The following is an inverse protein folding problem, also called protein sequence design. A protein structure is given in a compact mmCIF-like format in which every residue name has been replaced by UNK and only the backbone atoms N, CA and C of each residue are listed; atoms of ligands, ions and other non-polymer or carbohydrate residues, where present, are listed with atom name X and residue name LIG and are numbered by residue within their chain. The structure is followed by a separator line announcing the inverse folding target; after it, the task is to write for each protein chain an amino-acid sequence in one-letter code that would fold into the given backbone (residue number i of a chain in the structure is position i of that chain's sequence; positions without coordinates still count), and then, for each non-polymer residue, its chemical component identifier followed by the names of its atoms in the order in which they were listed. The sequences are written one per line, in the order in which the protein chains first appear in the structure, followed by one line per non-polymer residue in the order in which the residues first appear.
data_IF_128587308540
#
_entry.id   IF_128587308540
#
_cell.length_a   1.000
_cell.length_b   1.000
_cell.length_c   1.000
_cell.angle_alpha   90.00
_cell.angle_beta   90.00
_cell.angle_gamma   90.00
#
_symmetry.space_group_name_H-M   'P 1'
#
loop_
_entity.id
_entity.type
_entity.pdbx_description
1 polymer ?
#
# COMPACT_ATOMS: atom_id res chain seq x y z
N UNK A 1 7.26 18.32 15.65
CA UNK A 1 6.81 16.10 15.45
C UNK A 1 8.56 16.40 15.08
N UNK A 2 8.95 14.85 15.56
CA UNK A 2 10.57 14.92 15.29
C UNK A 2 10.46 14.45 13.74
N UNK A 3 11.37 13.54 13.17
CA UNK A 3 11.80 13.64 11.72
C UNK A 3 11.48 12.07 11.79
N UNK A 4 11.68 11.36 13.11
CA UNK A 4 10.87 10.01 12.59
C UNK A 4 9.67 9.50 12.54
N UNK A 5 8.73 10.71 13.59
CA UNK A 5 7.58 10.82 13.51
C UNK A 5 6.54 11.31 12.22
N UNK A 6 7.49 12.50 12.01
CA UNK A 6 7.38 12.97 10.23
C UNK A 6 7.08 11.45 9.39
N UNK A 7 8.49 11.32 9.35
CA UNK A 7 8.60 10.24 8.28
C UNK A 7 7.28 8.78 7.95
N UNK A 8 6.91 8.65 9.49
CA UNK A 8 6.17 7.27 9.70
C UNK A 8 5.07 7.94 9.26
N UNK A 9 4.35 9.36 9.15
CA UNK A 9 3.14 10.06 8.64
C UNK A 9 3.35 9.95 7.71
N UNK A 10 4.29 10.67 7.09
CA UNK A 10 3.95 11.07 5.36
C UNK A 10 4.23 8.94 5.06
N UNK A 11 4.65 8.16 5.14
CA UNK A 11 5.00 6.93 4.95
C UNK A 11 3.15 6.54 4.71
N UNK A 12 2.49 6.63 5.86
CA UNK A 12 1.17 5.85 5.82
C UNK A 12 0.41 6.70 5.16
N UNK A 13 0.33 8.15 4.87
CA UNK A 13 -0.27 8.93 3.95
C UNK A 13 -0.10 8.01 2.59
N UNK A 14 1.16 8.26 2.27
CA UNK A 14 1.61 7.63 1.26
C UNK A 14 1.31 5.87 0.29
N UNK A 15 1.05 5.31 1.78
CA UNK A 15 0.49 4.01 1.36
C UNK A 15 -0.67 3.94 1.64
N UNK A 16 -0.97 5.05 2.41
CA UNK A 16 -2.82 4.94 2.12
C UNK A 16 -3.40 3.96 2.90
N UNK A 17 -2.93 2.91 3.59
CA UNK A 17 -2.98 1.56 4.14
C UNK A 17 -2.67 1.33 5.63
N UNK A 18 -2.95 0.37 6.42
CA UNK A 18 -2.62 0.09 7.77
C UNK A 18 -1.16 -0.81 7.26
N UNK A 19 -0.42 -0.39 8.05
CA UNK A 19 1.52 -1.08 7.84
C UNK A 19 1.61 -1.72 9.34
N UNK A 20 2.21 -3.20 9.39
CA UNK A 20 2.80 -3.79 10.31
C UNK A 20 4.52 -2.87 10.65
N UNK A 21 5.19 -2.57 11.80
CA UNK A 21 6.39 -2.44 11.65
C UNK A 21 7.66 -2.72 10.94
N UNK A 22 6.86 -4.03 10.37
CA UNK A 22 7.99 -4.69 9.41
C UNK A 22 7.83 -4.26 8.24
N UNK A 23 6.55 -3.93 7.85
CA UNK A 23 6.48 -2.89 6.61
C UNK A 23 6.28 -1.81 6.37
N UNK A 24 6.42 -0.94 7.39
CA UNK A 24 7.29 0.27 7.98
C UNK A 24 8.41 0.22 7.23
N UNK A 25 9.36 0.09 8.24
CA UNK A 25 10.71 -0.59 7.80
C UNK A 25 11.06 -1.00 6.29
N UNK A 26 10.41 -1.78 6.24
CA UNK A 26 10.74 -1.90 4.55
C UNK A 26 10.38 -0.91 3.33
N UNK A 27 9.16 0.32 3.82
CA UNK A 27 9.13 1.30 2.71
C UNK A 27 10.27 2.06 3.08
N UNK A 28 10.20 2.72 4.42
CA UNK A 28 10.48 3.91 5.03
C UNK A 28 12.09 4.00 6.09
N UNK A 29 12.57 2.49 6.35
CA UNK A 29 13.66 2.17 7.25
C UNK A 29 12.82 2.96 8.48
N UNK A 30 11.64 2.72 9.28
CA UNK A 30 11.66 3.31 10.02
C UNK A 30 10.54 2.41 10.66
N UNK A 31 10.42 2.21 12.20
CA UNK A 31 9.31 1.65 13.16
C UNK A 31 8.46 2.99 13.90
N UNK A 32 7.07 2.48 14.09
CA UNK A 32 6.44 3.25 15.04
C UNK A 32 6.37 2.26 16.55
N UNK A 33 6.99 2.63 17.87
CA UNK A 33 7.34 1.99 18.32
C UNK A 33 7.49 2.81 19.96
N UNK A 34 7.46 2.20 21.28
CA UNK A 34 7.65 2.85 22.48
C UNK A 34 6.66 4.30 22.65
N UNK A 35 7.43 5.31 23.07
CA UNK A 35 7.31 6.84 23.00
C UNK A 35 6.49 7.03 22.07
N UNK A 36 7.26 7.31 20.71
CA UNK A 36 6.61 8.18 19.49
C UNK A 36 5.29 7.55 18.99
N UNK A 37 5.25 5.84 19.08
CA UNK A 37 4.19 5.45 18.67
C UNK A 37 2.61 6.55 20.16
N UNK A 38 3.17 5.85 21.56
CA UNK A 38 2.29 7.05 21.97
C UNK A 38 1.61 7.87 21.79
N UNK A 39 2.70 8.64 22.10
CA UNK A 39 2.45 10.36 21.04
C UNK A 39 1.59 10.89 19.64
N UNK A 40 1.73 9.65 19.37
CA UNK A 40 1.47 9.73 17.70
C UNK A 40 -0.49 9.70 18.26
N UNK A 41 -0.59 8.39 18.65
CA UNK A 41 -1.68 7.72 19.18
C UNK A 41 -2.22 8.91 20.19
N UNK A 42 -1.28 9.57 21.39
CA UNK A 42 -2.34 10.77 21.54
C UNK A 42 -2.70 12.05 20.82
N UNK A 43 -2.41 12.50 20.27
CA UNK A 43 -2.17 13.35 19.19
C UNK A 43 -3.64 12.66 17.95
N UNK A 44 -4.30 11.43 18.42
CA UNK A 44 -5.08 11.22 17.23
C UNK A 44 -4.54 11.57 15.94
N UNK A 45 -3.50 11.05 15.26
CA UNK A 45 -2.76 11.26 14.45
C UNK A 45 -2.55 9.81 13.31
N UNK A 46 -2.12 8.94 14.34
CA UNK A 46 -2.26 7.12 14.35
C UNK A 46 -2.94 6.56 15.08
N UNK A 47 -4.09 5.56 14.47
CA UNK A 47 -4.46 4.58 15.29
C UNK A 47 -3.25 3.47 15.08
N UNK A 48 -3.26 2.58 16.61
CA UNK A 48 -2.30 1.27 16.51
C UNK A 48 -3.03 0.19 17.26
N UNK A 49 -3.09 -0.74 16.30
CA UNK A 49 -4.04 -1.92 16.71
C UNK A 49 -2.84 -3.20 17.05
N UNK A 50 -2.97 -4.09 18.28
CA UNK A 50 -2.48 -5.26 18.19
C UNK A 50 -2.77 -6.31 17.19
N UNK A 51 -2.26 -6.76 15.90
CA UNK A 51 -2.73 -8.12 15.71
C UNK A 51 -2.19 -9.16 15.35
N UNK A 52 -2.31 -10.26 16.20
CA UNK A 52 -1.37 -11.17 16.89
C UNK A 52 -0.50 -10.73 18.03
N UNK A 53 0.99 -10.95 17.18
CA UNK A 53 2.27 -10.56 17.90
C UNK A 53 2.62 -9.19 17.09
N UNK A 54 2.17 -8.90 15.90
CA UNK A 54 2.44 -7.57 15.57
C UNK A 54 1.54 -6.16 16.05
N UNK A 55 2.15 -5.26 15.92
CA UNK A 55 1.72 -3.81 15.74
C UNK A 55 1.55 -3.53 14.70
N UNK A 56 0.17 -2.70 14.07
CA UNK A 56 -0.32 -2.52 12.91
C UNK A 56 -0.93 -1.40 13.47
N UNK A 57 -0.46 0.01 12.58
CA UNK A 57 -0.48 1.64 12.14
C UNK A 57 -1.50 1.80 11.16
N UNK A 58 -2.42 2.71 11.68
CA UNK A 58 -3.20 3.22 10.45
C UNK A 58 -3.00 5.01 10.51
N UNK A 59 -3.00 5.50 9.37
CA UNK A 59 -3.35 6.95 9.22
C UNK A 59 -4.79 7.18 9.39
N UNK A 60 -5.06 7.93 10.53
CA UNK A 60 -6.34 8.61 10.88
C UNK A 60 -6.64 9.89 10.22
N UNK A 61 -7.89 9.91 9.93
CA UNK A 61 -8.30 11.28 9.02
C UNK A 61 -8.00 12.44 9.69
N UNK A 62 -7.64 12.53 10.72
CA UNK A 62 -7.23 13.85 11.89
C UNK A 62 -5.66 13.90 10.92
N UNK A 63 -4.71 12.39 11.43
CA UNK A 63 -3.42 12.20 10.87
C UNK A 63 -3.14 12.67 8.88
N UNK A 64 -4.33 12.42 8.30
CA UNK A 64 -4.30 12.99 7.04
C UNK A 64 -4.95 14.21 6.78
N UNK A 65 -5.65 15.13 7.72
CA UNK A 65 -5.27 16.12 7.74
C UNK A 65 -4.13 17.04 7.78
N UNK A 66 -3.71 16.89 8.86
CA UNK A 66 -2.55 17.09 9.80
C UNK A 66 -1.67 17.02 8.60
N UNK A 67 -1.41 16.05 7.89
CA UNK A 67 -0.31 15.69 6.94
C UNK A 67 -0.25 16.75 5.66
N UNK A 68 -1.58 16.80 5.40
CA UNK A 68 -1.96 18.30 4.59
C UNK A 68 -1.79 19.44 4.94
N UNK A 69 -1.95 19.83 6.12
CA UNK A 69 -1.15 21.66 6.81
C UNK A 69 0.11 21.39 6.45
N UNK A 70 1.03 19.97 6.91
CA UNK A 70 2.12 19.82 6.66
C UNK A 70 3.39 20.38 5.62
N UNK A 71 2.47 19.92 4.58
CA UNK A 71 3.00 19.97 2.68
C UNK A 71 2.79 21.40 2.77
N UNK A 72 2.07 22.57 3.53
CA UNK A 72 2.32 24.39 2.92
C UNK A 72 3.46 24.46 4.42
N UNK A 73 3.71 24.07 4.89
CA UNK A 73 4.96 24.36 6.24
C UNK A 73 6.03 24.58 5.36
N UNK A 74 6.85 25.89 6.01
CA UNK A 74 8.30 26.10 5.43
C UNK A 74 8.91 25.27 6.59
N UNK A 75 9.75 24.67 5.30
CA UNK A 75 11.00 24.10 5.73
C UNK A 75 11.91 23.71 7.50
N UNK A 76 11.84 23.14 8.66
CA UNK A 76 12.63 23.14 9.64
C UNK A 76 13.84 23.78 9.25
N UNK A 77 14.13 24.47 10.61
CA UNK A 77 15.47 24.67 10.94
C UNK A 77 16.47 23.35 10.70
N UNK A 78 17.53 23.41 10.52
CA UNK A 78 18.73 22.39 10.15
C UNK A 78 18.56 21.09 9.80
N UNK A 79 17.34 20.48 8.44
CA UNK A 79 17.14 19.82 8.50
C UNK A 79 17.69 18.90 7.01
N UNK A 80 19.13 20.30 6.54
CA UNK A 80 19.80 19.42 5.87
C UNK A 80 19.72 19.34 4.33
N UNK A 81 20.69 19.35 3.42
CA UNK A 81 19.84 19.16 2.03
C UNK A 81 18.90 18.64 1.75
N UNK A 82 18.68 17.34 1.96
CA UNK A 82 17.73 16.61 1.69
C UNK A 82 16.17 17.06 2.51
N UNK A 83 16.43 17.39 3.67
CA UNK A 83 14.87 17.82 4.31
C UNK A 83 14.59 19.43 3.43
N UNK A 84 15.45 20.02 3.13
CA UNK A 84 15.25 20.94 2.09
C UNK A 84 14.63 20.91 0.66
N UNK A 85 15.55 19.72 0.21
CA UNK A 85 14.72 19.63 -1.51
C UNK A 85 13.30 18.58 -0.81
N UNK A 86 13.16 17.79 0.34
CA UNK A 86 11.85 17.10 0.23
C UNK A 86 10.93 18.41 0.45
N UNK A 87 11.06 19.38 1.69
CA UNK A 87 10.06 20.49 2.06
C UNK A 87 9.81 21.12 0.32
N UNK A 88 10.48 21.22 -0.37
CA UNK A 88 10.32 22.29 -1.94
C UNK A 88 9.28 21.12 -2.49
N UNK A 89 9.53 19.83 -2.67
CA UNK A 89 9.04 18.94 -3.46
C UNK A 89 7.24 18.96 -2.70
N UNK A 90 6.85 18.91 -1.04
CA UNK A 90 5.69 19.51 -0.50
C UNK A 90 4.91 20.18 -1.02
N UNK A 91 5.94 22.02 -0.62
CA UNK A 91 5.29 22.69 -1.15
C UNK A 91 4.86 23.09 -2.48
N UNK A 92 5.55 22.49 -3.24
CA UNK A 92 5.07 22.20 -5.17
C UNK A 92 3.74 21.14 -5.61
N UNK A 93 3.72 20.07 -4.48
CA UNK A 93 2.79 19.22 -4.28
C UNK A 93 1.36 19.96 -3.83
N UNK A 94 1.74 20.81 -2.87
CA UNK A 94 0.58 21.46 -1.99
C UNK A 94 0.14 22.31 -3.19
N UNK A 95 1.07 23.10 -3.71
CA UNK A 95 0.23 24.35 -5.28
C UNK A 95 -0.14 23.49 -5.90
N UNK A 96 0.17 22.41 -6.35
CA UNK A 96 -0.59 21.87 -7.64
C UNK A 96 -2.12 21.46 -7.10
N UNK A 97 -2.14 20.39 -6.15
CA UNK A 97 -3.69 20.69 -5.63
C UNK A 97 -4.53 21.74 -5.20
N UNK A 98 -4.31 22.50 -4.37
CA UNK A 98 -4.75 24.00 -4.54
C UNK A 98 -5.27 24.28 -5.71
N UNK A 99 -4.52 24.69 -6.82
CA UNK A 99 -5.05 24.59 -8.31
C UNK A 99 -5.58 24.05 -9.04
N UNK A 100 -5.58 22.71 -8.77
CA UNK A 100 -6.20 21.29 -9.42
C UNK A 100 -7.41 21.49 -8.42
N UNK A 101 -8.00 21.71 -7.37
CA UNK A 101 -8.97 21.49 -6.72
C UNK A 101 -8.88 20.07 -5.88
N UNK A 102 -8.22 19.27 -6.26
CA UNK A 102 -7.75 17.55 -5.29
C UNK A 102 -7.54 17.66 -4.18
N UNK A 103 -7.93 16.89 -3.63
CA UNK A 103 -7.66 16.38 -2.08
C UNK A 103 -5.94 15.53 -2.13
N UNK A 104 -5.48 15.17 -1.12
CA UNK A 104 -4.41 15.25 -0.98
C UNK A 104 -4.75 13.57 -0.74
N UNK A 105 -5.63 13.19 -0.14
CA UNK A 105 -6.21 11.95 0.03
C UNK A 105 -6.70 11.16 -1.64
N UNK A 106 -7.10 11.93 -2.81
CA UNK A 106 -7.59 11.24 -3.94
C UNK A 106 -5.99 10.96 -4.63
N UNK A 107 -5.14 11.42 -4.29
CA UNK A 107 -3.30 11.16 -4.77
C UNK A 107 -2.80 10.15 -3.97
N UNK A 108 -3.37 9.85 -2.55
CA UNK A 108 -2.66 8.40 -2.19
C UNK A 108 -3.61 7.94 -2.33
N UNK A 109 -3.85 7.04 -2.92
CA UNK A 109 -4.59 6.08 -2.83
C UNK A 109 -3.87 4.69 -2.67
N UNK A 110 -4.50 3.11 -1.51
CA UNK A 110 -3.82 2.25 -1.84
C UNK A 110 -3.40 1.82 -2.88
N UNK A 111 -2.33 1.03 -3.50
CA UNK A 111 -1.49 0.36 -4.28
C UNK A 111 -1.70 -0.86 -4.18
N UNK A 112 -3.38 -1.43 -4.69
CA UNK A 112 -3.99 -2.85 -4.75
C UNK A 112 -2.51 -3.69 -5.89
N UNK A 113 -2.67 -3.04 -6.92
CA UNK A 113 -2.06 -4.20 -8.04
C UNK A 113 -0.55 -4.22 -7.50
N UNK A 114 0.22 -3.55 -6.11
CA UNK A 114 1.67 -3.53 -5.96
C UNK A 114 1.58 -4.77 -4.19
N UNK A 115 0.30 -3.90 -4.06
CA UNK A 115 0.19 -5.12 -2.48
C UNK A 115 -0.13 -6.72 -3.06
N UNK A 116 -0.76 -6.68 -4.40
CA UNK A 116 -0.83 -8.20 -4.50
C UNK A 116 0.50 -8.36 -5.34
N UNK A 117 1.15 -7.81 -5.66
CA UNK A 117 2.79 -8.41 -6.44
C UNK A 117 3.79 -8.38 -5.17
N UNK A 118 3.64 -7.87 -4.17
CA UNK A 118 4.45 -8.18 -2.95
C UNK A 118 4.42 -9.75 -2.21
N UNK A 119 2.81 -9.72 -2.09
CA UNK A 119 2.22 -11.15 -1.51
C UNK A 119 2.26 -12.14 -2.59
N UNK A 120 2.59 -12.38 -3.77
CA UNK A 120 3.08 -12.78 -4.83
C UNK A 120 4.43 -13.87 -4.03
N UNK A 121 5.54 -12.16 -4.57
CA UNK A 121 6.45 -12.25 -4.42
C UNK A 121 7.24 -13.18 -2.60
N UNK A 122 6.16 -13.01 -1.93
CA UNK A 122 6.17 -13.56 -0.37
C UNK A 122 6.00 -14.77 -0.83
N UNK A 123 4.93 -14.94 -1.62
CA UNK A 123 4.44 -16.51 -1.29
C UNK A 123 5.99 -17.34 -2.38
N UNK A 124 6.00 -16.78 -3.61
CA UNK A 124 7.32 -17.41 -4.33
C UNK A 124 7.98 -17.89 -3.58
N UNK A 125 8.53 -17.10 -3.03
CA UNK A 125 10.02 -16.79 -2.56
C UNK A 125 10.80 -15.89 -3.29
N UNK A 126 10.19 -14.75 -3.95
CA UNK A 126 10.84 -14.44 -5.41
C UNK A 126 11.01 -15.37 -6.17
N UNK A 127 10.60 -16.53 -6.75
CA UNK A 127 11.27 -17.51 -7.68
C UNK A 127 9.85 -16.96 -8.27
N UNK A 128 9.59 -17.14 -9.69
CA UNK A 128 8.59 -17.60 -10.60
C UNK A 128 7.77 -18.58 -10.92
N UNK A 129 6.23 -18.70 -10.52
CA UNK A 129 5.80 -20.07 -10.39
C UNK A 129 4.22 -19.18 -10.40
N UNK A 130 2.89 -20.29 -10.28
CA UNK A 130 1.97 -20.22 -10.54
C UNK A 130 1.10 -20.13 -9.54
N UNK A 131 0.61 -18.94 -8.90
CA UNK A 131 0.00 -18.70 -7.68
C UNK A 131 -2.08 -18.70 -7.99
N UNK A 132 -2.64 -19.47 -7.35
CA UNK A 132 -3.56 -19.43 -7.31
C UNK A 132 -4.49 -18.27 -7.25
N UNK A 133 -5.16 -17.46 -7.07
CA UNK A 133 -5.77 -16.46 -6.96
C UNK A 133 -6.72 -16.34 -5.86
N UNK A 134 -7.71 -17.22 -5.10
CA UNK A 134 -7.74 -17.55 -4.21
C UNK A 134 -6.64 -18.01 -3.31
N UNK A 135 -5.99 -18.61 -3.17
CA UNK A 135 -4.80 -18.38 -2.10
C UNK A 135 -4.38 -16.80 -2.24
N UNK A 136 -4.19 -15.97 -3.03
CA UNK A 136 -3.55 -14.32 -3.42
C UNK A 136 -4.73 -13.54 -2.01
N UNK A 137 -5.65 -14.20 -2.58
CA UNK A 137 -7.32 -13.90 -1.85
C UNK A 137 -6.99 -13.58 -0.57
N UNK A 138 -7.00 -15.16 0.06
CA UNK A 138 -7.13 -15.15 1.41
C UNK A 138 -6.06 -14.74 1.92
N UNK A 139 -4.67 -14.04 1.46
CA UNK A 139 -3.70 -13.80 2.34
C UNK A 139 -3.76 -12.20 2.48
N UNK A 140 -5.02 -11.32 1.92
CA UNK A 140 -5.05 -10.11 1.50
C UNK A 140 -6.81 -9.98 1.56
N UNK A 141 -7.30 -10.41 3.23
CA UNK A 141 -8.43 -10.47 3.03
C UNK A 141 -9.21 -9.04 3.60
N UNK A 142 -8.21 -8.21 3.53
CA UNK A 142 -8.82 -6.25 3.48
C UNK A 142 -8.90 -6.29 2.10
N UNK A 143 -8.75 -6.77 1.20
CA UNK A 143 -8.88 -6.28 -0.16
C UNK A 143 -10.42 -6.22 -0.70
N UNK A 144 -10.75 -5.70 -0.99
CA UNK A 144 -12.42 -5.85 -1.35
C UNK A 144 -12.47 -6.48 -2.72
N UNK A 145 -13.14 -7.33 -3.14
CA UNK A 145 -13.49 -8.08 -4.39
C UNK A 145 -13.65 -7.25 -5.82
N UNK A 146 -13.79 -6.40 -5.65
CA UNK A 146 -13.91 -5.43 -6.74
C UNK A 146 -12.75 -4.91 -7.12
N UNK A 147 -11.77 -4.19 -5.98
CA UNK A 147 -10.33 -3.85 -5.93
C UNK A 147 -9.55 -4.54 -6.38
N UNK A 148 -9.39 -5.70 -5.81
CA UNK A 148 -8.80 -6.77 -6.36
C UNK A 148 -8.72 -7.12 -7.30
N UNK A 149 -9.77 -7.33 -7.97
CA UNK A 149 -10.10 -7.52 -9.45
C UNK A 149 -9.90 -6.40 -10.59
N UNK A 150 -10.12 -5.01 -10.15
CA UNK A 150 -9.85 -3.91 -10.72
C UNK A 150 -7.90 -3.59 -10.98
N UNK A 151 -7.08 -4.06 -9.88
CA UNK A 151 -5.92 -4.18 -9.85
C UNK A 151 -5.14 -5.46 -11.19
N UNK A 152 -6.36 -6.46 -10.98
CA UNK A 152 -5.86 -7.83 -11.70
C UNK A 152 -5.98 -6.80 -13.38
N UNK A 153 -6.64 -6.16 -13.61
CA UNK A 153 -6.78 -5.88 -14.87
C UNK A 153 -5.71 -5.30 -15.09
N UNK A 154 -5.32 -4.38 -14.10
CA UNK A 154 -3.91 -2.82 -14.29
C UNK A 154 -2.47 -4.30 -14.45
N UNK A 155 -2.95 -5.10 -13.79
CA UNK A 155 -1.92 -6.39 -14.00
C UNK A 155 -1.56 -6.68 -14.94
N UNK A 156 -2.66 -7.42 -15.63
CA UNK A 156 -2.81 -8.09 -16.77
C UNK A 156 -2.03 -7.41 -17.62
N UNK A 157 -2.07 -6.03 -18.18
CA UNK A 157 -1.55 -4.98 -18.63
C UNK A 157 0.39 -4.88 -18.96
N UNK A 158 0.18 -5.73 -17.70
CA UNK A 158 2.27 -5.14 -17.51
C UNK A 158 3.10 -6.22 -18.04
N UNK A 159 3.83 -5.87 -18.50
CA UNK A 159 5.16 -7.13 -19.52
C UNK A 159 5.21 -7.97 -17.83
N UNK A 160 5.34 -9.30 -18.54
CA UNK A 160 5.60 -10.25 -18.08
C UNK A 160 4.45 -10.45 -16.93
N UNK A 161 3.62 -9.90 -16.57
CA UNK A 161 2.25 -10.73 -15.93
C UNK A 161 1.74 -11.47 -16.87
N UNK A 162 1.11 -12.85 -16.12
CA UNK A 162 0.00 -13.72 -16.73
C UNK A 162 -1.05 -13.70 -15.68
N UNK A 163 -1.77 -13.30 -15.77
CA UNK A 163 -3.29 -14.07 -15.46
C UNK A 163 -3.69 -15.04 -16.46
N UNK A 164 -4.10 -15.99 -15.94
CA UNK A 164 -4.14 -17.04 -16.54
C UNK A 164 -5.86 -17.71 -16.01
N UNK A 165 -6.77 -18.46 -16.66
CA UNK A 165 -7.52 -19.44 -16.69
C UNK A 165 -6.46 -20.90 -16.05
N UNK A 166 -7.44 -21.22 -15.39
CA UNK A 166 -6.79 -22.97 -14.68
C UNK A 166 -7.93 -23.88 -16.21
N UNK A 167 -6.72 -24.62 -16.83
CA UNK A 167 -6.78 -24.98 -17.90
C UNK A 167 -7.95 -26.84 -17.51
N UNK A 168 -7.22 -27.25 -16.49
CA UNK A 168 -7.86 -28.34 -15.78
C UNK A 168 -8.69 -27.85 -14.54
N UNK A 169 -10.35 -27.74 -15.24
CA UNK A 169 -11.28 -26.88 -14.32
C UNK A 169 -12.22 -27.85 -13.49
N UNK A 170 -11.74 -29.46 -13.63
CA UNK A 170 -11.92 -30.35 -12.43
C UNK A 170 -11.69 -30.26 -11.16
N UNK A 171 -9.91 -29.23 -11.22
CA UNK A 171 -9.06 -28.92 -9.93
C UNK A 171 -9.35 -27.41 -9.23
N UNK A 172 -10.56 -27.29 -10.10
CA UNK A 172 -11.14 -25.48 -9.63
C UNK A 172 -12.40 -26.14 -8.20
N UNK A 173 -12.37 -25.77 -7.26
CA UNK A 173 -12.76 -25.63 -6.11
C UNK A 173 -13.73 -23.87 -6.15
N UNK A 174 -14.51 -23.98 -4.83
CA UNK A 174 -15.80 -23.45 -4.90
C UNK A 174 -14.66 -21.71 -4.60
N UNK A 175 -14.15 -22.18 -3.49
CA UNK A 175 -12.47 -20.91 -3.54
C UNK A 175 -12.66 -20.24 -4.77
N UNK A 176 -12.09 -21.33 -5.73
CA UNK A 176 -11.15 -20.77 -7.00
C UNK A 176 -12.12 -19.94 -7.80
N UNK A 177 -13.46 -20.54 -7.96
CA UNK A 177 -14.56 -19.70 -8.32
C UNK A 177 -14.79 -18.57 -7.68
N UNK A 178 -14.96 -18.26 -6.53
CA UNK A 178 -15.39 -17.01 -5.60
C UNK A 178 -14.23 -16.40 -5.74
N UNK A 179 -12.99 -16.60 -5.85
CA UNK A 179 -12.34 -15.62 -6.20
C UNK A 179 -11.97 -15.41 -7.65
N UNK A 180 -12.66 -15.70 -8.58
CA UNK A 180 -11.98 -15.49 -9.76
C UNK A 180 -12.22 -14.12 -10.74
N UNK A 181 -11.17 -13.42 -11.08
CA UNK A 181 -11.53 -12.60 -12.01
C UNK A 181 -11.59 -12.57 -13.43
N UNK A 182 -12.48 -11.92 -14.12
CA UNK A 182 -12.90 -12.04 -15.26
C UNK A 182 -12.40 -10.61 -16.31
N UNK A 183 -11.29 -11.44 -17.01
CA UNK A 183 -10.80 -10.71 -18.02
C UNK A 183 -11.13 -11.05 -19.47
N UNK A 184 -11.50 -10.12 -20.36
CA UNK A 184 -12.32 -10.24 -21.82
C UNK A 184 -13.04 -11.18 -21.59
N UNK A 185 -14.12 -10.82 -20.88
CA UNK A 185 -15.29 -12.21 -20.46
C UNK A 185 -14.90 -13.59 -19.99
N UNK A 186 -13.19 -14.07 -19.91
CA UNK A 186 -13.27 -15.27 -18.78
C UNK A 186 -12.62 -15.28 -17.93
N UNK A 187 -13.40 -15.96 -16.93
CA UNK A 187 -12.66 -15.99 -15.78
C UNK A 187 -11.60 -17.03 -15.55
N UNK A 188 -10.20 -16.63 -14.70
CA UNK A 188 -9.40 -16.32 -14.94
C UNK A 188 -9.27 -16.85 -13.31
N UNK A 189 -8.01 -17.68 -13.05
CA UNK A 189 -7.86 -18.72 -11.71
C UNK A 189 -6.11 -18.42 -11.16
N UNK A 190 -5.72 -18.04 -12.17
CA UNK A 190 -3.86 -18.50 -11.66
C UNK A 190 -3.20 -16.91 -12.07
N UNK A 191 -2.08 -16.45 -11.17
CA UNK A 191 -1.00 -15.15 -11.44
C UNK A 191 0.05 -15.95 -11.34
N UNK A 192 1.01 -15.70 -12.53
CA UNK A 192 2.56 -16.26 -12.54
C UNK A 192 2.75 -14.64 -12.83
N UNK A 193 4.28 -14.16 -12.45
CA UNK A 193 4.82 -12.92 -12.56
C UNK A 193 6.45 -13.12 -13.06
N UNK A 194 6.93 -13.23 -14.41
CA UNK A 194 8.24 -13.62 -14.38
C UNK A 194 9.22 -12.69 -14.24
N UNK A 195 10.54 -13.34 -13.74
CA UNK A 195 11.46 -12.38 -13.12
C UNK A 195 11.73 -11.37 -14.42
N UNK A 196 11.98 -10.27 -13.57
CA UNK A 196 12.38 -8.95 -14.03
C UNK A 196 13.55 -9.21 -14.84
N UNK A 197 13.90 -9.37 -16.05
CA UNK A 197 15.35 -9.60 -16.57
C UNK A 197 16.16 -8.75 -16.35
#
# INVERSE_FOLDING_TARGET
MSPRELAVLLTLLAEARELTNAELFAVAGVTLDGTPRRRLNKLGLVDSTKVGRALVHELTEHGAQWCTEELARPRPDKSGSYGGALYAVLAGLHRYLENSGQLLTDVFVPDVADQILRKYTELTKGKPDQVRLAELRNRLPHIPPADFADAMVLLADRDGVHVRAEADRKTLTDDDHAAAVVLGGTARHLLTVEAVR
#
